data_IF_062243563076
#
_entry.id   IF_062243563076
#
_cell.length_a   1.000
_cell.length_b   1.000
_cell.length_c   1.000
_cell.angle_alpha   90.00
_cell.angle_beta   90.00
_cell.angle_gamma   90.00
#
_symmetry.space_group_name_H-M   'P 1'
#
loop_
_entity.id
_entity.type
_entity.pdbx_description
1 polymer ?
#
# COMPACT_ATOMS: atom_id res chain seq x y z
N UNK A 1 -18.77 7.41 23.88
CA UNK A 1 -19.25 7.01 22.62
C UNK A 1 -18.65 5.99 22.04
N UNK A 2 -19.20 4.60 21.53
CA UNK A 2 -18.31 3.68 20.54
C UNK A 2 -17.85 4.42 19.04
N UNK A 3 -16.72 4.56 19.18
CA UNK A 3 -15.98 5.09 17.86
C UNK A 3 -16.10 3.88 17.02
N UNK A 4 -17.23 4.42 16.03
CA UNK A 4 -17.82 2.93 15.10
C UNK A 4 -16.99 2.68 14.32
N UNK A 5 -16.24 1.35 14.35
CA UNK A 5 -14.90 1.08 13.69
C UNK A 5 -15.36 0.50 12.24
N UNK A 6 -14.54 1.61 11.27
CA UNK A 6 -15.19 1.18 9.72
C UNK A 6 -14.01 0.06 9.15
N UNK A 7 -14.24 -0.75 9.21
CA UNK A 7 -13.23 -1.38 8.39
C UNK A 7 -12.73 -1.48 7.37
N UNK A 8 -11.56 -1.21 6.91
CA UNK A 8 -10.98 -0.33 5.19
C UNK A 8 -10.84 -1.23 4.79
N UNK A 9 -11.24 -1.12 3.70
CA UNK A 9 -10.54 -1.87 1.80
C UNK A 9 -10.58 -1.91 1.32
N UNK A 10 -9.77 -2.16 0.02
CA UNK A 10 -9.29 -2.01 -1.01
C UNK A 10 -9.20 -2.97 -1.96
N UNK A 11 -9.66 -2.89 -3.54
CA UNK A 11 -8.93 -4.08 -4.23
C UNK A 11 -7.66 -3.26 -5.29
N UNK A 12 -7.31 -4.18 -5.50
CA UNK A 12 -6.37 -3.98 -6.78
C UNK A 12 -6.92 -3.60 -8.27
N UNK A 13 -6.58 -2.78 -8.55
CA UNK A 13 -7.41 -2.26 -10.41
C UNK A 13 -7.74 -3.65 -10.89
N UNK A 14 -6.99 -4.45 -11.35
CA UNK A 14 -7.34 -5.78 -11.77
C UNK A 14 -8.39 -6.49 -11.48
N UNK A 15 -9.46 -6.34 -10.18
CA UNK A 15 -9.92 -7.42 -9.10
C UNK A 15 -9.16 -8.59 -8.78
N UNK A 16 -7.97 -8.70 -8.65
CA UNK A 16 -7.44 -9.92 -8.59
C UNK A 16 -6.99 -9.79 -7.40
N UNK A 17 -6.38 -9.14 -6.27
CA UNK A 17 -6.32 -8.67 -4.79
C UNK A 17 -7.20 -7.81 -4.01
N UNK A 18 -6.93 -7.97 -2.79
CA UNK A 18 -7.89 -7.13 -1.84
C UNK A 18 -7.28 -7.34 -0.79
N UNK A 19 -6.79 -5.99 -0.18
CA UNK A 19 -6.41 -5.92 1.37
C UNK A 19 -7.52 -5.28 2.29
N UNK A 20 -7.41 -5.77 3.24
CA UNK A 20 -8.52 -5.65 4.14
C UNK A 20 -7.75 -5.05 5.75
N UNK A 21 -8.36 -3.99 6.46
CA UNK A 21 -7.90 -4.19 8.04
C UNK A 21 -8.86 -5.02 8.83
N UNK A 22 -8.03 -5.48 9.61
CA UNK A 22 -8.87 -6.18 10.97
C UNK A 22 -8.87 -5.56 12.40
N UNK A 23 -9.74 -4.67 12.59
CA UNK A 23 -10.02 -4.83 14.14
C UNK A 23 -9.12 -4.40 14.62
N UNK A 24 -9.22 -4.77 15.84
CA UNK A 24 -8.25 -4.23 16.94
C UNK A 24 -6.47 -4.81 17.17
N UNK A 25 -6.31 -5.23 15.91
CA UNK A 25 -5.31 -6.12 15.49
C UNK A 25 -3.67 -5.28 15.02
N UNK A 26 -4.54 -4.12 14.33
CA UNK A 26 -3.46 -3.36 13.91
C UNK A 26 -3.01 -3.55 12.46
N UNK A 27 -3.19 -5.24 12.25
CA UNK A 27 -2.76 -5.70 11.35
C UNK A 27 -3.68 -5.45 10.01
N UNK A 28 -2.55 -5.65 8.50
CA UNK A 28 -3.12 -5.28 7.01
C UNK A 28 -3.00 -6.61 6.56
N UNK A 29 -4.12 -7.19 6.24
CA UNK A 29 -3.52 -8.85 5.34
C UNK A 29 -4.12 -8.38 3.80
N UNK A 30 -3.80 -9.04 3.15
CA UNK A 30 -4.03 -9.25 1.56
C UNK A 30 -3.80 -10.49 0.99
N UNK A 31 -5.37 -10.35 0.34
CA UNK A 31 -6.14 -12.01 -0.76
C UNK A 31 -5.71 -12.20 -1.53
N UNK A 32 -4.85 -13.28 -2.13
CA UNK A 32 -5.18 -13.63 -3.14
C UNK A 32 -6.68 -13.61 -3.85
N UNK A 33 -7.61 -12.81 -4.63
CA UNK A 33 -9.16 -13.93 -4.76
C UNK A 33 -9.13 -14.72 -6.13
N UNK A 34 -7.83 -14.67 -7.17
CA UNK A 34 -7.49 -16.15 -7.93
C UNK A 34 -7.19 -17.14 -7.01
N UNK A 35 -6.17 -17.36 -6.04
CA UNK A 35 -5.94 -18.42 -5.31
C UNK A 35 -6.45 -18.51 -3.88
N UNK A 36 -7.54 -17.88 -3.79
CA UNK A 36 -8.68 -17.62 -2.63
C UNK A 36 -7.74 -17.89 -1.03
N UNK A 37 -6.46 -17.41 -0.77
CA UNK A 37 -5.85 -17.40 0.24
C UNK A 37 -5.26 -16.18 0.45
N UNK A 38 -4.80 -15.73 1.70
CA UNK A 38 -4.26 -15.09 2.45
C UNK A 38 -2.30 -15.29 1.64
N UNK A 39 -2.22 -14.03 0.97
CA UNK A 39 -0.73 -14.11 0.43
C UNK A 39 0.05 -13.07 1.16
N UNK A 40 -0.26 -12.31 1.88
CA UNK A 40 0.64 -11.08 3.30
C UNK A 40 -0.30 -11.12 4.62
N UNK A 41 0.34 -10.77 5.74
CA UNK A 41 0.14 -10.14 6.71
C UNK A 41 1.39 -9.06 6.73
N UNK A 42 1.00 -7.55 6.88
CA UNK A 42 1.75 -6.42 6.91
C UNK A 42 1.77 -5.97 8.47
N UNK A 43 2.73 -6.43 9.22
CA UNK A 43 2.71 -6.12 10.82
C UNK A 43 4.11 -4.59 10.87
N UNK A 44 3.27 -3.86 11.35
CA UNK A 44 4.18 -2.59 11.69
C UNK A 44 3.49 -1.20 12.42
N UNK A 45 2.16 -1.07 11.66
CA UNK A 45 1.18 -0.20 12.46
C UNK A 45 0.91 -0.67 13.74
N UNK A 46 1.22 0.49 15.09
CA UNK A 46 1.29 0.57 16.60
C UNK A 46 -0.48 0.80 16.75
N UNK A 47 -1.43 1.65 15.57
CA UNK A 47 -2.26 1.77 15.66
C UNK A 47 -3.30 1.88 14.62
N UNK A 48 -4.66 1.95 14.77
CA UNK A 48 -5.62 1.76 14.32
C UNK A 48 -5.36 2.32 12.29
N UNK A 49 -5.26 0.97 11.47
CA UNK A 49 -5.13 1.44 10.31
C UNK A 49 -6.70 2.02 9.54
N UNK A 50 -5.88 3.30 8.70
CA UNK A 50 -6.98 4.67 8.65
C UNK A 50 -7.15 4.90 6.96
N UNK A 51 -5.98 4.35 6.62
CA UNK A 51 -6.68 4.33 4.54
C UNK A 51 -5.83 3.17 4.31
N UNK A 52 -6.27 2.28 3.16
CA UNK A 52 -5.69 1.47 2.10
C UNK A 52 -5.98 1.77 0.73
N UNK A 53 -4.88 1.75 0.38
CA UNK A 53 -4.84 1.48 -1.34
C UNK A 53 -3.66 1.19 -2.09
N UNK A 54 -4.32 0.41 -2.92
CA UNK A 54 -3.41 -0.10 -3.98
C UNK A 54 -2.31 0.61 -4.93
N UNK A 55 -1.02 0.13 -5.44
CA UNK A 55 -0.76 1.12 -6.28
C UNK A 55 -1.20 0.58 -7.77
N UNK A 56 -1.67 1.47 -8.39
CA UNK A 56 -2.42 1.35 -9.75
C UNK A 56 -1.63 1.18 -11.04
N UNK A 57 -0.38 1.33 -11.00
CA UNK A 57 0.77 1.12 -12.25
C UNK A 57 1.48 -0.13 -11.93
N UNK A 58 1.17 -0.51 -10.65
CA UNK A 58 2.55 -1.74 -10.39
C UNK A 58 1.56 -2.81 -10.02
N UNK A 59 0.39 -3.20 -10.57
CA UNK A 59 -0.43 -4.58 -9.95
C UNK A 59 -0.69 -5.37 -11.05
N UNK A 60 0.68 -6.21 -10.98
CA UNK A 60 1.04 -7.34 -12.01
C UNK A 60 0.00 -8.28 -11.93
N UNK A 61 -0.14 -9.37 -13.15
CA UNK A 61 -1.14 -10.54 -12.58
C UNK A 61 -0.84 -11.45 -11.13
N UNK A 62 0.29 -11.52 -11.21
CA UNK A 62 1.15 -12.26 -9.98
C UNK A 62 1.41 -11.56 -8.60
N UNK A 63 1.75 -10.05 -8.91
CA UNK A 63 2.81 -9.58 -7.89
C UNK A 63 1.84 -7.73 -7.85
N UNK A 64 0.95 -7.52 -6.48
CA UNK A 64 0.35 -6.33 -6.12
C UNK A 64 1.14 -5.64 -5.54
N UNK A 65 1.66 -3.88 -5.07
CA UNK A 65 1.46 -3.08 -4.52
C UNK A 65 0.52 -2.40 -3.62
N UNK A 66 0.85 -2.21 -2.24
CA UNK A 66 0.04 -1.24 -1.67
C UNK A 66 0.64 -0.64 -0.11
N UNK A 67 -0.28 0.35 0.14
CA UNK A 67 0.24 1.33 1.05
C UNK A 67 -1.08 1.21 1.96
N UNK A 68 -0.24 1.80 3.51
CA UNK A 68 -1.55 1.74 4.20
C UNK A 68 -0.92 3.39 5.37
N UNK A 69 -2.05 3.51 6.15
CA UNK A 69 -1.90 4.38 7.31
C UNK A 69 -2.61 3.93 8.13
N UNK A 70 -1.79 5.05 9.36
CA UNK A 70 -3.02 4.55 10.86
C UNK A 70 -2.76 5.83 11.39
N UNK A 71 -3.34 5.17 12.41
CA UNK A 71 -3.06 6.86 13.59
C UNK A 71 -2.00 6.99 14.41
N UNK A 72 -0.57 6.09 14.07
CA UNK A 72 0.39 6.09 14.22
C UNK A 72 1.22 7.04 13.98
N UNK A 73 1.16 7.77 12.79
CA UNK A 73 1.53 8.40 11.40
C UNK A 73 2.69 7.61 11.06
N UNK A 74 2.40 6.43 10.94
CA UNK A 74 3.38 5.64 9.87
C UNK A 74 2.51 5.38 8.58
N UNK A 75 3.10 5.26 7.54
CA UNK A 75 3.17 5.09 6.21
C UNK A 75 3.76 3.50 5.80
N UNK A 76 2.89 2.24 5.58
CA UNK A 76 3.56 1.29 5.35
C UNK A 76 3.34 0.98 4.02
N UNK A 77 4.48 0.64 3.17
CA UNK A 77 4.10 0.08 1.71
C UNK A 77 5.22 -1.31 1.61
N UNK A 78 3.79 -1.90 0.82
CA UNK A 78 3.73 -3.61 0.76
C UNK A 78 4.65 -3.45 -0.54
N UNK A 79 4.94 -4.76 -1.29
CA UNK A 79 5.71 -5.29 -2.49
C UNK A 79 5.66 -6.31 -2.62
N UNK A 80 6.40 -6.93 -3.94
CA UNK A 80 5.87 -8.07 -4.22
C UNK A 80 5.97 -9.59 -3.98
N UNK A 81 7.03 -9.27 -2.49
CA UNK A 81 7.22 -10.35 -2.16
C UNK A 81 6.53 -10.73 -0.91
N UNK A 82 5.87 -9.38 -0.14
CA UNK A 82 6.02 -9.30 1.66
C UNK A 82 7.74 -9.14 2.56
N UNK A 83 8.52 -9.24 1.36
CA UNK A 83 9.78 -9.27 2.09
C UNK A 83 10.32 -7.80 2.26
N UNK A 84 9.84 -7.28 1.63
CA UNK A 84 10.42 -5.83 1.48
C UNK A 84 9.19 -4.76 2.14
N UNK A 85 8.96 -4.39 3.54
CA UNK A 85 8.10 -3.81 4.18
C UNK A 85 8.88 -2.43 4.22
N UNK A 86 8.55 -0.97 3.87
CA UNK A 86 8.85 0.35 3.88
C UNK A 86 7.89 1.23 4.82
N UNK A 87 8.48 1.28 6.29
CA UNK A 87 8.26 2.16 7.00
C UNK A 87 8.33 3.67 7.02
N UNK A 88 7.49 4.62 6.95
CA UNK A 88 7.44 5.56 7.01
C UNK A 88 6.94 6.59 7.63
N UNK A 89 7.45 7.22 8.93
CA UNK A 89 7.32 7.47 9.96
C UNK A 89 7.14 9.35 9.60
N UNK A 90 5.64 9.98 9.58
CA UNK A 90 5.34 11.06 9.11
C UNK A 90 5.60 12.25 10.42
N UNK A 91 6.20 13.26 10.50
CA UNK A 91 6.30 14.13 11.86
C UNK A 91 4.69 14.93 12.28
N UNK A 92 3.93 14.52 11.53
CA UNK A 92 2.53 15.15 11.43
C UNK A 92 2.01 14.15 10.74
N UNK A 93 0.27 14.18 11.77
CA UNK A 93 -0.60 13.64 11.22
C UNK A 93 -0.87 14.49 9.40
N UNK A 94 -1.73 13.11 8.14
CA UNK A 94 -1.29 14.24 6.99
C UNK A 94 -2.90 15.19 7.16
N UNK A 95 -3.86 15.49 6.53
CA UNK A 95 -4.68 16.80 6.46
C UNK A 95 -5.89 15.56 5.77
N UNK A 96 -5.24 14.32 4.90
CA UNK A 96 -6.17 13.85 4.92
C UNK A 96 -5.21 12.17 4.71
N UNK A 97 -5.65 11.32 4.74
CA UNK A 97 -4.97 9.97 4.76
C UNK A 97 -4.70 9.35 3.28
N UNK A 98 -6.17 9.24 2.84
CA UNK A 98 -6.31 8.98 1.24
C UNK A 98 -5.14 9.68 0.23
N UNK A 99 -5.70 11.04 0.84
CA UNK A 99 -4.47 12.52 -0.19
C UNK A 99 -3.01 12.17 -0.01
N UNK A 100 -2.35 11.34 1.39
CA UNK A 100 -1.47 10.97 1.28
C UNK A 100 -0.60 9.73 0.18
N UNK A 101 -1.58 8.76 0.61
CA UNK A 101 -1.31 7.59 -0.19
C UNK A 101 -1.46 8.02 -1.70
N UNK A 102 -2.23 8.78 -1.98
CA UNK A 102 -2.30 9.15 -3.58
C UNK A 102 -1.36 9.73 -4.13
N UNK A 103 -0.80 10.99 -3.04
CA UNK A 103 0.05 11.74 -3.44
C UNK A 103 1.98 10.61 -3.54
N UNK A 104 1.80 9.89 -2.57
CA UNK A 104 3.32 8.69 -2.37
C UNK A 104 2.93 8.14 -3.81
N UNK A 105 2.11 7.16 -4.03
CA UNK A 105 2.02 6.54 -5.23
C UNK A 105 2.50 7.82 -6.13
N UNK A 106 1.68 8.55 -6.74
CA UNK A 106 1.99 9.44 -7.96
C UNK A 106 3.31 9.93 -7.64
N UNK A 107 4.24 10.22 -6.38
CA UNK A 107 5.71 10.40 -6.76
C UNK A 107 6.30 9.49 -6.95
N UNK A 108 6.00 7.93 -6.71
CA UNK A 108 6.87 6.69 -6.80
C UNK A 108 6.98 6.92 -7.92
N UNK A 109 6.16 7.20 -8.88
CA UNK A 109 5.49 6.41 -10.10
C UNK A 109 6.17 7.34 -10.83
N UNK A 110 6.50 8.92 -10.67
CA UNK A 110 7.90 10.22 -11.56
C UNK A 110 8.31 9.37 -11.11
N UNK A 111 9.16 9.25 -9.97
CA UNK A 111 10.75 8.37 -9.61
C UNK A 111 10.77 7.68 -10.58
N UNK A 112 9.98 6.24 -10.61
CA UNK A 112 10.23 5.04 -11.36
C UNK A 112 10.07 5.22 -12.93
N UNK A 113 9.04 6.13 -13.46
CA UNK A 113 9.07 6.59 -14.99
C UNK A 113 10.61 7.50 -15.29
N UNK A 114 11.33 8.36 -14.18
CA UNK A 114 12.29 9.02 -14.57
C UNK A 114 13.90 7.92 -14.78
N UNK A 115 13.66 7.48 -14.06
CA UNK A 115 14.33 5.55 -13.72
C UNK A 115 14.24 4.97 -15.49
N UNK A 116 13.06 4.65 -15.93
CA UNK A 116 13.41 3.90 -17.04
C UNK A 116 13.54 4.81 -18.13
N UNK A 117 13.23 5.66 -18.12
CA UNK A 117 13.91 7.41 -19.28
C UNK A 117 15.30 6.78 -18.89
N UNK A 118 16.24 7.63 -18.16
CA UNK A 118 17.28 7.50 -17.75
C UNK A 118 17.86 5.89 -18.14
N UNK A 119 17.19 4.75 -17.87
CA UNK A 119 17.49 3.42 -18.46
C UNK A 119 17.51 3.25 -20.09
N UNK A 120 16.86 4.32 -20.61
CA UNK A 120 16.77 4.26 -22.07
C UNK A 120 17.54 5.29 -23.00
N UNK A 121 18.20 6.27 -22.15
CA UNK A 121 19.22 6.69 -22.85
C UNK A 121 20.34 6.44 -22.78
N UNK A 122 20.87 4.98 -22.63
CA UNK A 122 21.89 4.59 -22.20
C UNK A 122 22.25 2.60 -23.15
N UNK A 123 21.24 3.18 -24.34
CA UNK A 123 21.10 2.06 -25.39
C UNK A 123 20.98 2.49 -26.92
N UNK A 124 21.87 3.25 -26.91
CA UNK A 124 22.48 3.53 -28.11
C UNK A 124 24.05 3.20 -28.10
N UNK A 125 24.72 2.27 -28.45
CA UNK A 125 26.03 1.78 -29.25
C UNK A 125 25.76 2.10 -31.35
#
# INVERSE_FOLDING_TARGET
MPIKMKPDFAFSPDSKFCAITGGQDDLVTAYSLIEQRVIARCQGHASFVTALSFDPWFSDDRSCRFASVSEDCKLIFVSESCLLITIIQKKKKPISNLLCLKLFFLSAYRIFKLQQVNNLVDLRV
#
